data_IF_236428256584
#
_entry.id   IF_236428256584
#
_cell.length_a   1.000
_cell.length_b   1.000
_cell.length_c   1.000
_cell.angle_alpha   90.00
_cell.angle_beta   90.00
_cell.angle_gamma   90.00
#
_symmetry.space_group_name_H-M   'P 1'
#
loop_
_entity.id
_entity.type
_entity.pdbx_description
1 polymer ?
#
# COMPACT_ATOMS: atom_id res chain seq x y z
N UNK A 1 6.65 -16.08 -0.77
CA UNK A 1 5.22 -15.26 -0.74
C UNK A 1 5.59 -13.87 -1.17
N UNK A 2 6.64 -13.00 -1.01
CA UNK A 2 6.79 -11.68 -1.30
C UNK A 2 7.06 -11.94 -2.91
N UNK A 3 8.03 -12.86 -3.24
CA UNK A 3 8.69 -12.82 -4.84
C UNK A 3 6.88 -12.96 -5.93
N UNK A 4 5.92 -13.83 -4.93
CA UNK A 4 5.08 -14.24 -5.71
C UNK A 4 3.83 -13.43 -6.02
N UNK A 5 3.88 -12.51 -5.05
CA UNK A 5 2.68 -11.02 -4.59
C UNK A 5 3.41 -10.37 -4.87
N UNK A 6 4.19 -9.92 -5.06
CA UNK A 6 5.03 -8.91 -6.53
C UNK A 6 5.18 -9.13 -7.40
N UNK A 7 5.19 -10.37 -8.38
CA UNK A 7 5.04 -10.78 -9.73
C UNK A 7 3.16 -10.57 -9.77
N UNK A 8 2.34 -11.15 -9.00
CA UNK A 8 0.68 -11.21 -9.36
C UNK A 8 0.59 -9.41 -9.61
N UNK A 9 1.03 -8.89 -8.47
CA UNK A 9 0.42 -7.36 -8.45
C UNK A 9 1.80 -6.36 -8.47
N UNK A 10 2.51 -6.67 -9.77
CA UNK A 10 3.60 -5.73 -9.48
C UNK A 10 3.76 -3.92 -9.56
N UNK A 11 2.52 -3.47 -9.44
CA UNK A 11 2.14 -1.81 -9.31
C UNK A 11 1.74 -1.79 -8.10
N UNK A 12 2.23 -0.18 -7.19
CA UNK A 12 1.87 -0.14 -5.84
C UNK A 12 -0.26 0.00 -6.08
N UNK A 13 -0.49 -0.46 -5.74
CA UNK A 13 -2.37 -0.62 -5.49
C UNK A 13 -2.53 1.16 -5.09
N UNK A 14 -1.98 1.69 -4.39
CA UNK A 14 -2.19 2.69 -3.89
C UNK A 14 -1.84 3.96 -4.82
N UNK A 15 -0.64 4.31 -5.29
CA UNK A 15 -0.39 4.63 -6.71
C UNK A 15 -1.48 4.95 -7.58
N UNK A 16 -1.74 3.36 -8.17
CA UNK A 16 -2.66 3.17 -9.11
C UNK A 16 -4.13 3.76 -9.10
N UNK A 17 -4.50 3.27 -8.12
CA UNK A 17 -5.70 3.95 -7.19
C UNK A 17 -5.93 5.73 -6.99
N UNK A 18 -4.48 6.57 -6.74
CA UNK A 18 -4.95 7.34 -6.98
C UNK A 18 -4.61 7.96 -8.20
N UNK A 19 -3.88 7.69 -8.90
CA UNK A 19 -3.27 8.10 -10.02
C UNK A 19 -2.86 6.94 -11.26
N UNK A 20 -4.53 6.20 -11.76
CA UNK A 20 -3.68 5.08 -12.53
C UNK A 20 -2.87 5.11 -14.11
N UNK A 21 -2.72 6.30 -14.62
CA UNK A 21 -1.58 6.97 -15.46
C UNK A 21 0.09 6.68 -14.88
N UNK A 22 0.27 7.36 -13.41
CA UNK A 22 0.91 7.13 -12.88
C UNK A 22 1.75 5.74 -12.75
N UNK A 23 2.53 4.78 -14.01
CA UNK A 23 3.04 3.34 -13.36
C UNK A 23 4.08 3.21 -11.96
N UNK A 24 3.94 2.86 -10.93
CA UNK A 24 4.81 2.54 -9.52
C UNK A 24 5.20 1.50 -9.44
N UNK A 25 6.16 1.02 -9.07
CA UNK A 25 6.77 -0.46 -8.99
C UNK A 25 6.55 -0.11 -8.11
N UNK A 26 5.82 -1.69 -7.25
CA UNK A 26 5.74 -2.41 -5.84
C UNK A 26 7.08 -2.93 -5.72
N UNK A 27 7.26 -2.76 -4.50
CA UNK A 27 8.49 -3.40 -3.56
C UNK A 27 8.76 -3.83 -2.57
N UNK A 28 7.36 -3.73 -1.79
CA UNK A 28 6.63 -4.10 -0.76
C UNK A 28 5.44 -4.73 -0.87
N UNK A 29 5.51 -6.19 -0.28
CA UNK A 29 4.43 -7.34 0.09
C UNK A 29 4.17 -6.67 1.47
N UNK A 30 2.84 -6.69 1.69
CA UNK A 30 2.57 -6.73 3.28
C UNK A 30 1.76 -6.87 3.42
N UNK A 31 0.66 -7.17 4.82
CA UNK A 31 -0.58 -7.78 4.82
C UNK A 31 -1.38 -6.81 5.11
N UNK A 32 -2.96 -7.02 4.36
CA UNK A 32 -3.56 -6.24 3.87
C UNK A 32 -5.08 -6.36 5.67
N UNK A 33 -4.29 -7.18 6.82
CA UNK A 33 -5.12 -7.57 7.96
C UNK A 33 -3.78 -7.99 8.63
N UNK A 34 -4.27 -7.38 10.15
CA UNK A 34 -3.12 -7.59 11.25
C UNK A 34 -2.86 -8.80 11.19
N UNK A 35 -1.74 -9.99 11.20
CA UNK A 35 -1.82 -11.32 11.55
C UNK A 35 -2.02 -11.49 12.80
N UNK A 36 -1.48 -10.63 14.32
CA UNK A 36 -2.24 -11.15 15.42
C UNK A 36 -1.90 -12.24 16.09
N UNK A 37 -0.47 -13.00 15.34
CA UNK A 37 -0.07 -13.90 15.71
C UNK A 37 -1.02 -15.31 15.28
N UNK A 38 -1.54 -15.01 13.90
CA UNK A 38 -2.52 -15.97 13.45
C UNK A 38 -1.61 -16.54 12.53
N UNK A 39 -0.27 -17.79 12.29
CA UNK A 39 0.22 -18.36 11.50
C UNK A 39 -0.24 -18.26 10.39
N UNK A 40 -1.79 -18.63 9.82
CA UNK A 40 -2.85 -18.69 8.74
C UNK A 40 -2.21 -17.48 7.71
N UNK A 41 -2.25 -16.55 8.47
CA UNK A 41 -2.76 -14.58 8.26
C UNK A 41 -1.56 -14.54 8.10
N UNK A 42 -0.47 -15.14 8.71
CA UNK A 42 1.26 -14.78 8.49
C UNK A 42 2.00 -14.94 7.64
N UNK A 43 1.61 -16.81 7.24
CA UNK A 43 1.73 -17.18 6.19
C UNK A 43 1.11 -17.10 4.68
N UNK A 44 -0.27 -16.92 4.72
CA UNK A 44 -1.20 -17.19 3.92
C UNK A 44 -1.63 -16.03 3.33
N UNK A 45 -1.55 -14.45 4.00
CA UNK A 45 -2.34 -13.34 3.17
C UNK A 45 -3.33 -13.15 4.23
N UNK A 46 -3.60 -12.62 3.91
CA UNK A 46 -3.91 -11.62 2.43
C UNK A 46 -2.80 -10.59 2.37
N UNK A 47 -2.47 -10.75 0.94
CA UNK A 47 -1.17 -9.63 0.46
C UNK A 47 -1.93 -8.59 -0.44
N UNK A 48 -0.83 -7.50 0.02
CA UNK A 48 -1.41 -6.26 -0.92
C UNK A 48 0.41 -6.05 -1.29
N UNK A 49 0.54 -5.39 -2.61
CA UNK A 49 1.73 -4.54 -3.07
C UNK A 49 1.79 -3.29 -3.27
N UNK A 50 3.08 -2.74 -2.51
CA UNK A 50 2.72 -1.05 -2.69
C UNK A 50 4.36 -0.46 -2.66
N UNK A 51 4.37 0.63 -3.09
CA UNK A 51 6.15 1.11 -2.87
C UNK A 51 6.22 1.74 -1.73
N UNK A 52 7.63 1.70 -1.44
CA UNK A 52 8.14 1.53 -0.18
C UNK A 52 7.50 3.14 0.61
N UNK A 53 7.19 4.46 -0.07
CA UNK A 53 6.82 5.47 0.27
C UNK A 53 5.00 5.02 0.63
N UNK A 54 4.85 4.68 0.04
CA UNK A 54 3.11 4.33 0.01
C UNK A 54 3.24 3.25 1.78
N UNK A 55 3.69 2.39 1.31
CA UNK A 55 3.87 1.58 2.76
C UNK A 55 4.46 1.96 3.78
N UNK A 56 5.20 2.65 3.95
CA UNK A 56 6.30 2.91 5.62
C UNK A 56 5.15 4.34 5.63
N UNK A 57 4.61 5.25 4.70
CA UNK A 57 3.73 6.32 5.31
C UNK A 57 2.32 6.62 5.57
N UNK A 58 1.70 6.21 3.95
CA UNK A 58 0.23 6.17 3.89
C UNK A 58 -0.51 4.95 4.74
N UNK A 59 0.45 3.73 4.31
CA UNK A 59 -0.23 2.60 5.00
C UNK A 59 -0.15 2.62 6.74
N UNK A 60 1.09 2.93 7.10
CA UNK A 60 1.65 3.26 8.42
C UNK A 60 0.62 3.89 9.04
N UNK A 61 0.55 5.17 8.93
CA UNK A 61 -0.72 6.34 8.81
C UNK A 61 -2.25 5.43 9.03
N UNK A 62 -3.05 4.60 8.49
CA UNK A 62 -3.91 3.69 8.30
C UNK A 62 -3.80 3.21 9.55
N UNK A 63 -2.95 1.97 9.90
CA UNK A 63 -2.76 1.37 10.51
C UNK A 63 -2.41 1.26 12.32
N UNK A 64 -2.25 2.75 12.14
CA UNK A 64 -2.09 3.63 13.59
C UNK A 64 -3.81 4.25 13.56
N UNK A 65 -4.20 3.71 13.10
CA UNK A 65 -6.15 4.21 13.11
C UNK A 65 -5.92 6.10 12.19
N UNK A 66 -5.05 6.69 11.46
CA UNK A 66 -5.25 7.62 10.95
C UNK A 66 -5.33 7.51 9.28
N UNK A 67 -5.40 8.36 8.71
CA UNK A 67 -5.60 8.13 6.95
C UNK A 67 -4.57 8.75 6.58
N UNK A 68 -4.60 8.61 5.18
CA UNK A 68 -3.41 8.40 4.59
C UNK A 68 -2.93 9.91 3.68
N UNK A 69 -1.71 10.48 3.64
CA UNK A 69 -1.53 11.94 3.28
C UNK A 69 -2.57 12.43 2.43
N UNK A 70 -3.07 13.70 2.48
CA UNK A 70 -3.66 14.43 1.74
C UNK A 70 -3.02 14.92 0.75
N UNK A 71 -4.48 14.57 -0.43
CA UNK A 71 -3.14 14.46 -1.56
C UNK A 71 -3.88 16.56 -1.86
N UNK A 72 -2.26 16.86 -2.50
CA UNK A 72 -2.56 18.24 -2.76
C UNK A 72 -2.49 19.16 -4.44
N UNK A 73 -2.95 19.57 -4.56
CA UNK A 73 -3.77 20.00 -6.01
C UNK A 73 -2.46 20.85 -6.71
N UNK A 74 -2.28 21.53 -7.81
CA UNK A 74 -1.39 21.86 -8.47
C UNK A 74 -1.33 23.77 -7.89
N UNK A 75 -2.89 23.91 -7.55
CA UNK A 75 -2.80 25.57 -6.86
C UNK A 75 -2.25 25.25 -5.63
N UNK A 76 -2.01 24.27 -4.71
CA UNK A 76 -0.80 24.67 -3.57
C UNK A 76 -1.88 23.72 -2.17
N UNK A 77 -3.63 23.51 -2.67
CA UNK A 77 -4.71 23.42 -2.08
C UNK A 77 -4.92 21.83 -1.85
N UNK A 78 -5.65 21.26 -0.47
CA UNK A 78 -5.95 19.91 -0.72
C UNK A 78 -7.22 19.51 -1.57
N UNK A 79 -6.84 18.67 -1.92
CA UNK A 79 -7.92 17.90 -3.15
C UNK A 79 -8.91 16.94 -2.58
N UNK A 80 -10.34 17.12 -2.87
CA UNK A 80 -11.51 16.65 -2.13
C UNK A 80 -11.28 15.06 -2.92
#
# INVERSE_FOLDING_TARGET
MRDVQLAKQPLCERCLAKMPQFITPATVCHHTIKHDGDPIIFWGGPFASSCKDCHDVDEQRIEHGGSARQAVGDDGWPVG
#
